data_IF_578622794406
#
_entry.id   IF_578622794406
#
_cell.length_a   1.000
_cell.length_b   1.000
_cell.length_c   1.000
_cell.angle_alpha   90.00
_cell.angle_beta   90.00
_cell.angle_gamma   90.00
#
_symmetry.space_group_name_H-M   'P 1'
#
loop_
_entity.id
_entity.type
_entity.pdbx_description
1 polymer ?
#
# COMPACT_ATOMS: atom_id res chain seq x y z
N UNK A 1 -17.45 24.15 0.03
CA UNK A 1 -16.45 25.64 0.11
C UNK A 1 -15.18 25.21 0.49
N UNK A 2 -14.67 23.93 0.75
CA UNK A 2 -13.06 23.28 1.31
C UNK A 2 -12.68 22.64 -0.12
N UNK A 3 -13.51 22.71 -1.01
CA UNK A 3 -12.64 21.54 -2.53
C UNK A 3 -12.13 23.34 -3.17
N UNK A 4 -11.19 22.26 -3.64
CA UNK A 4 -10.65 23.09 -5.21
C UNK A 4 -11.34 23.09 -5.88
N UNK A 5 -11.23 24.54 -7.00
CA UNK A 5 -12.01 24.82 -7.95
C UNK A 5 -11.49 23.95 -9.22
N UNK A 6 -10.41 23.50 -9.18
CA UNK A 6 -9.54 22.58 -10.49
C UNK A 6 -8.72 22.32 -10.16
N UNK A 7 -7.58 21.75 -11.23
CA UNK A 7 -6.19 21.81 -11.96
C UNK A 7 -6.02 22.61 -12.43
N UNK A 8 -5.11 23.12 -12.46
CA UNK A 8 -4.43 24.24 -13.09
C UNK A 8 -4.46 24.05 -14.65
N UNK A 9 -5.20 24.79 -15.74
CA UNK A 9 -5.25 23.71 -16.85
C UNK A 9 -5.17 22.92 -17.51
N UNK A 10 -5.83 22.19 -16.68
CA UNK A 10 -6.05 20.85 -16.88
C UNK A 10 -7.74 19.98 -16.18
N UNK A 11 -8.46 20.67 -17.71
CA UNK A 11 -9.96 20.26 -17.40
C UNK A 11 -10.08 18.97 -17.38
N UNK A 12 -9.42 17.85 -18.28
CA UNK A 12 -9.83 16.63 -17.72
C UNK A 12 -9.66 16.23 -16.64
N UNK A 13 -7.93 16.51 -16.46
CA UNK A 13 -8.27 15.93 -14.69
C UNK A 13 -9.06 16.68 -13.53
N UNK A 14 -9.23 17.79 -14.19
CA UNK A 14 -10.25 18.55 -12.88
C UNK A 14 -11.67 17.73 -12.77
N UNK A 15 -12.60 17.44 -14.14
CA UNK A 15 -13.35 16.56 -14.83
C UNK A 15 -13.89 14.87 -13.97
N UNK A 16 -12.16 14.71 -13.55
CA UNK A 16 -12.38 13.29 -13.35
C UNK A 16 -11.91 13.09 -11.72
N UNK A 17 -11.98 13.90 -10.96
CA UNK A 17 -11.38 14.37 -9.88
C UNK A 17 -12.83 14.75 -9.09
N UNK A 18 -13.33 15.42 -9.99
CA UNK A 18 -14.35 16.71 -9.01
C UNK A 18 -16.21 15.97 -10.68
N UNK A 19 -16.57 15.34 -9.69
CA UNK A 19 -17.94 14.59 -10.63
C UNK A 19 -19.31 16.62 -10.44
N UNK A 20 -20.30 15.86 -11.56
CA UNK A 20 -21.18 17.37 -11.70
C UNK A 20 -22.03 17.68 -10.90
N UNK A 21 -21.86 16.55 -9.67
CA UNK A 21 -22.82 17.08 -8.51
C UNK A 21 -21.69 17.91 -7.45
N UNK A 22 -20.65 18.30 -7.91
CA UNK A 22 -19.59 19.25 -7.10
C UNK A 22 -18.68 18.47 -6.45
N UNK A 23 -18.98 16.54 -6.51
CA UNK A 23 -17.98 15.87 -5.09
C UNK A 23 -16.71 15.55 -5.25
N UNK A 24 -16.00 15.80 -4.68
CA UNK A 24 -14.57 15.41 -5.07
C UNK A 24 -13.73 14.21 -4.96
N UNK A 25 -13.61 13.21 -5.38
CA UNK A 25 -13.20 11.75 -5.10
C UNK A 25 -11.47 12.00 -4.74
N UNK A 26 -11.47 11.43 -3.43
CA UNK A 26 -10.03 12.32 -3.06
C UNK A 26 -9.47 10.74 -3.63
N UNK A 27 -10.08 9.18 -3.87
CA UNK A 27 -8.95 8.37 -4.19
C UNK A 27 -8.96 7.44 -2.99
N UNK A 28 -8.95 8.02 -1.76
CA UNK A 28 -9.25 6.84 -0.59
C UNK A 28 -10.53 6.21 -0.57
N UNK A 29 -10.24 5.48 0.85
CA UNK A 29 -11.18 4.63 0.85
C UNK A 29 -11.65 4.71 2.52
N UNK A 30 -13.01 4.78 3.12
CA UNK A 30 -12.70 5.34 4.31
C UNK A 30 -14.36 4.47 4.70
N UNK A 31 -14.06 3.85 6.08
CA UNK A 31 -15.36 2.90 6.58
C UNK A 31 -15.95 4.13 8.32
N UNK A 32 -17.59 4.34 7.92
CA UNK A 32 -17.97 5.27 8.91
C UNK A 32 -18.36 4.20 10.01
N UNK A 33 -18.30 4.87 11.21
CA UNK A 33 -18.42 4.06 12.38
C UNK A 33 -20.20 4.16 12.91
N UNK A 34 -20.30 3.76 14.05
CA UNK A 34 -22.28 4.26 14.22
C UNK A 34 -22.44 5.14 14.95
N UNK A 35 -21.02 6.13 15.42
CA UNK A 35 -20.63 7.10 15.75
C UNK A 35 -20.68 8.36 15.30
N UNK A 36 -20.59 8.20 13.64
CA UNK A 36 -20.48 9.09 11.88
C UNK A 36 -19.16 9.53 12.16
N UNK A 37 -17.75 8.78 13.03
CA UNK A 37 -16.39 8.93 12.30
C UNK A 37 -16.14 7.97 11.17
N UNK A 38 -15.63 8.61 10.34
CA UNK A 38 -14.37 7.98 9.05
C UNK A 38 -13.47 7.54 9.35
N UNK A 39 -13.00 6.44 8.95
CA UNK A 39 -11.34 5.74 9.65
C UNK A 39 -11.16 5.44 8.01
N UNK A 40 -9.98 6.04 7.49
CA UNK A 40 -9.50 5.67 6.42
C UNK A 40 -8.74 4.47 6.33
N UNK A 41 -9.30 3.77 5.15
CA UNK A 41 -9.01 2.24 5.48
C UNK A 41 -7.52 2.05 3.94
N UNK A 42 -7.37 2.64 3.52
CA UNK A 42 -6.43 2.80 2.02
C UNK A 42 -6.91 3.29 1.21
N UNK A 43 -6.56 3.73 -0.10
CA UNK A 43 -5.70 4.49 -0.70
C UNK A 43 -6.22 3.21 -2.16
N UNK A 44 -7.17 3.54 -3.28
CA UNK A 44 -7.84 2.52 -4.77
C UNK A 44 -6.43 2.21 -5.25
N UNK A 45 -5.43 3.57 -5.67
CA UNK A 45 -4.10 2.90 -6.35
C UNK A 45 -3.76 2.27 -5.56
N UNK A 46 -3.60 2.40 -4.10
CA UNK A 46 -2.66 0.85 -3.81
C UNK A 46 -2.86 -0.33 -2.90
N UNK A 47 -4.60 -0.45 -3.97
CA UNK A 47 -4.82 -1.93 -3.60
C UNK A 47 -4.49 -2.77 -4.51
N UNK A 48 -4.25 -3.65 -3.54
CA UNK A 48 -3.31 -5.05 -4.58
C UNK A 48 -4.30 -5.79 -4.47
N UNK A 49 -4.83 -6.25 -5.87
CA UNK A 49 -5.50 -7.17 -6.24
C UNK A 49 -4.75 -8.37 -6.73
N UNK A 50 -4.85 -9.66 -5.42
CA UNK A 50 -4.07 -10.78 -5.35
C UNK A 50 -5.17 -12.28 -5.83
N UNK A 51 -5.47 -12.84 -6.88
CA UNK A 51 -5.99 -13.61 -7.24
C UNK A 51 -7.44 -13.38 -7.09
N UNK A 52 -8.10 -12.16 -7.63
CA UNK A 52 -9.33 -12.02 -7.79
C UNK A 52 -9.36 -10.90 -6.23
N UNK A 53 -9.16 -10.99 -5.34
CA UNK A 53 -9.33 -10.66 -3.59
C UNK A 53 -8.54 -9.33 -3.85
N UNK A 54 -9.61 -8.15 -3.18
CA UNK A 54 -8.88 -6.70 -2.99
C UNK A 54 -8.06 -7.15 -1.41
N UNK A 55 -7.11 -6.30 -1.77
CA UNK A 55 -6.29 -6.48 -0.26
C UNK A 55 -5.78 -4.84 -0.32
N UNK A 56 -6.09 -4.38 1.26
CA UNK A 56 -6.00 -3.20 1.26
C UNK A 56 -4.54 -3.09 2.02
N UNK A 57 -3.58 -2.49 1.78
CA UNK A 57 -2.15 -2.26 2.44
C UNK A 57 -2.39 -1.85 3.58
N UNK A 58 -2.58 -0.86 3.64
CA UNK A 58 -3.29 -0.15 5.09
C UNK A 58 -3.76 -0.87 6.71
N UNK A 59 -4.04 -1.80 6.00
CA UNK A 59 -4.64 -3.20 7.18
C UNK A 59 -3.37 -4.02 7.57
N UNK A 60 -2.50 -4.19 6.22
CA UNK A 60 -1.79 -5.25 7.08
C UNK A 60 -0.20 -4.14 7.70
N UNK A 61 0.13 -2.86 7.29
CA UNK A 61 0.33 -1.99 7.14
C UNK A 61 0.30 -1.57 9.00
N UNK A 62 -0.97 -1.20 9.42
CA UNK A 62 -1.66 -0.83 11.09
C UNK A 62 -1.16 -2.50 11.53
N UNK A 63 -0.90 -3.47 10.87
CA UNK A 63 -1.34 -4.57 12.11
C UNK A 63 0.38 -4.71 12.03
N UNK A 64 1.35 -4.60 10.98
CA UNK A 64 2.91 -4.80 11.60
C UNK A 64 3.27 -4.09 12.41
N UNK A 65 2.85 -2.20 12.30
CA UNK A 65 3.12 -1.44 13.66
C UNK A 65 3.19 -1.57 14.71
N UNK A 66 2.16 -2.87 15.27
CA UNK A 66 1.75 -2.66 16.70
C UNK A 66 2.61 -3.85 16.80
N UNK A 67 4.22 -4.44 16.20
CA UNK A 67 5.11 -5.12 16.26
C UNK A 67 5.88 -4.15 17.29
N UNK A 68 6.71 -4.69 18.43
CA UNK A 68 7.47 -4.21 19.27
C UNK A 68 8.36 -3.51 18.56
N UNK A 69 9.50 -4.41 18.08
CA UNK A 69 10.50 -4.13 17.29
C UNK A 69 10.53 -3.17 15.79
N UNK A 70 8.98 -2.63 15.12
CA UNK A 70 8.49 -2.38 13.73
C UNK A 70 9.15 -0.96 14.46
N UNK A 71 9.66 0.60 13.71
CA UNK A 71 9.51 1.56 13.06
C UNK A 71 8.90 1.99 12.67
N UNK A 72 8.58 1.42 11.56
CA UNK A 72 7.95 1.81 10.06
C UNK A 72 7.77 0.81 9.17
N UNK A 73 6.60 1.10 8.57
CA UNK A 73 6.03 0.03 7.10
C UNK A 73 5.44 0.07 6.40
N UNK A 74 5.84 -0.42 5.10
CA UNK A 74 5.26 0.20 3.91
C UNK A 74 4.91 -1.05 3.02
N UNK A 75 3.45 -1.50 2.25
CA UNK A 75 2.98 -2.51 1.87
C UNK A 75 2.62 -2.25 0.70
N UNK A 76 3.47 -2.72 -0.14
CA UNK A 76 2.88 -2.81 -1.92
C UNK A 76 2.66 -3.94 -2.49
N UNK A 77 1.82 -4.02 -3.49
CA UNK A 77 2.14 -5.33 -4.59
C UNK A 77 3.25 -5.35 -5.38
N UNK A 78 3.89 -6.92 -5.84
CA UNK A 78 4.60 -6.77 -6.53
C UNK A 78 3.72 -8.14 -7.48
N UNK A 79 4.49 -8.02 -9.06
CA UNK A 79 3.75 -8.81 -10.07
C UNK A 79 3.79 -10.34 -9.50
N UNK A 80 2.97 -11.63 -9.65
CA UNK A 80 3.02 -12.22 -9.91
C UNK A 80 2.10 -13.36 -10.85
N UNK A 81 2.88 -14.43 -11.47
CA UNK A 81 2.23 -15.06 -12.67
C UNK A 81 1.35 -15.60 -12.16
N UNK A 82 0.79 -16.15 -11.34
CA UNK A 82 -0.22 -16.84 -10.52
C UNK A 82 -1.57 -15.99 -10.04
N UNK A 83 -1.62 -15.12 -9.04
CA UNK A 83 -2.11 -14.28 -8.82
C UNK A 83 -2.28 -13.03 -9.23
N UNK A 84 -1.71 -12.77 -10.06
CA UNK A 84 -1.82 -11.19 -10.76
C UNK A 84 -1.01 -10.40 -10.12
N UNK A 85 -1.20 -10.07 -8.36
CA UNK A 85 -0.14 -9.31 -8.03
C UNK A 85 0.34 -10.16 -6.35
N UNK A 86 1.10 -10.19 -5.95
CA UNK A 86 1.65 -10.60 -4.20
C UNK A 86 2.05 -9.45 -3.49
N UNK A 87 1.77 -9.96 -2.01
CA UNK A 87 2.43 -9.01 -0.84
C UNK A 87 3.37 -8.90 -1.11
N UNK A 88 4.19 -7.42 -0.61
CA UNK A 88 5.55 -7.24 -0.22
C UNK A 88 5.49 -5.98 0.58
N UNK A 89 6.00 -6.19 2.22
CA UNK A 89 6.59 -5.82 3.11
C UNK A 89 7.65 -5.42 3.01
N UNK A 90 7.61 -3.64 3.26
CA UNK A 90 9.43 -3.27 3.68
C UNK A 90 8.94 -2.72 4.79
N UNK A 91 10.17 -2.73 5.13
CA UNK A 91 9.86 -2.51 7.22
C UNK A 91 11.43 -2.17 7.47
N UNK A 92 11.30 -1.42 8.33
CA UNK A 92 12.33 -0.39 9.28
C UNK A 92 12.19 -0.95 10.54
N UNK A 93 13.26 -1.63 11.02
CA UNK A 93 13.24 -1.90 12.61
C UNK A 93 13.43 -0.80 13.23
N UNK A 94 13.55 -0.62 14.68
CA UNK A 94 13.98 0.59 15.80
C UNK A 94 15.50 -0.24 15.66
N UNK A 95 16.10 1.02 16.50
CA UNK A 95 17.61 1.13 16.64
C UNK A 95 17.90 -0.11 17.35
N UNK A 96 18.88 -0.82 16.88
CA UNK A 96 19.38 -1.45 18.09
C UNK A 96 18.62 -3.03 17.60
N UNK A 97 17.11 -3.12 16.88
CA UNK A 97 16.39 -4.06 16.95
C UNK A 97 16.85 -5.24 15.69
N UNK A 98 16.74 -6.56 16.10
CA UNK A 98 16.60 -7.38 14.92
C UNK A 98 15.48 -8.18 15.16
N UNK A 99 15.32 -8.54 13.58
CA UNK A 99 13.68 -9.45 13.65
C UNK A 99 14.31 -10.20 12.30
N UNK A 100 14.01 -11.33 12.47
CA UNK A 100 13.72 -12.45 11.31
C UNK A 100 12.70 -12.45 10.29
N UNK A 101 12.65 -12.63 9.00
CA UNK A 101 11.56 -12.61 8.49
C UNK A 101 10.41 -13.94 8.72
N UNK A 102 11.08 -14.85 9.32
CA UNK A 102 9.97 -16.20 9.58
C UNK A 102 9.13 -15.51 10.83
N UNK A 103 10.19 -14.65 12.41
CA UNK A 103 9.56 -14.26 13.04
C UNK A 103 8.27 -13.14 12.45
N UNK A 104 8.83 -12.67 12.15
CA UNK A 104 7.46 -11.49 11.75
C UNK A 104 6.31 -11.83 10.95
N UNK A 105 6.50 -13.05 9.91
CA UNK A 105 5.80 -14.31 9.19
C UNK A 105 4.89 -14.77 10.46
N UNK A 106 5.30 -15.71 11.33
CA UNK A 106 4.93 -15.81 12.53
C UNK A 106 3.87 -14.81 13.18
N UNK A 107 4.52 -14.00 13.29
CA UNK A 107 3.26 -12.64 14.06
C UNK A 107 2.40 -12.48 12.97
N UNK A 108 2.66 -11.81 12.15
CA UNK A 108 1.48 -11.75 11.04
C UNK A 108 0.80 -12.98 11.32
N UNK A 109 1.06 -14.07 10.68
CA UNK A 109 -0.10 -15.12 10.50
C UNK A 109 -1.13 -16.00 11.74
N UNK A 110 -0.51 -15.84 12.93
CA UNK A 110 -1.63 -15.74 14.24
C UNK A 110 -2.11 -14.72 14.59
N UNK A 111 -2.32 -13.54 13.59
CA UNK A 111 -3.76 -12.35 13.79
C UNK A 111 -4.38 -11.88 12.44
N UNK A 112 -3.51 -12.31 11.28
CA UNK A 112 -4.26 -11.96 9.86
C UNK A 112 -4.09 -12.82 9.34
N UNK A 113 -5.86 -12.36 8.33
CA UNK A 113 -6.12 -14.12 7.74
C UNK A 113 -4.71 -14.48 6.44
N UNK A 114 -4.45 -15.69 6.66
CA UNK A 114 -3.75 -16.16 5.54
C UNK A 114 -3.14 -15.66 4.19
N UNK A 115 -3.92 -15.11 3.24
CA UNK A 115 -3.79 -14.99 1.98
C UNK A 115 -3.67 -13.02 2.21
N UNK A 116 -3.44 -12.50 3.47
CA UNK A 116 -3.20 -10.97 3.74
C UNK A 116 -1.75 -11.11 3.91
N UNK A 117 -0.77 -12.32 4.34
CA UNK A 117 0.36 -12.55 5.09
C UNK A 117 1.33 -12.19 3.74
N UNK A 118 2.23 -11.11 3.63
CA UNK A 118 3.41 -10.62 2.65
C UNK A 118 3.63 -12.22 2.65
N UNK A 119 4.21 -12.31 0.89
CA UNK A 119 5.13 -13.41 0.33
C UNK A 119 6.62 -12.87 0.84
N UNK A 120 6.74 -11.67 0.46
CA UNK A 120 7.59 -10.82 0.90
C UNK A 120 7.91 -9.93 1.76
N UNK A 121 8.74 -10.00 2.41
CA UNK A 121 9.20 -8.99 3.70
C UNK A 121 10.96 -8.54 3.28
N UNK A 122 10.97 -7.34 3.30
CA UNK A 122 12.07 -6.60 3.26
C UNK A 122 12.73 -5.76 4.48
N UNK A 123 14.01 -6.10 5.16
CA UNK A 123 14.03 -5.08 6.36
C UNK A 123 14.77 -3.79 5.41
N UNK A 124 14.27 -2.67 5.43
CA UNK A 124 14.91 -1.45 4.73
C UNK A 124 15.56 -0.50 6.01
N UNK A 125 16.43 0.57 5.49
CA UNK A 125 16.77 1.28 6.53
C UNK A 125 15.95 2.66 6.09
N UNK A 126 15.75 2.80 4.77
CA UNK A 126 14.41 3.94 4.53
C UNK A 126 13.58 3.56 3.50
N UNK A 127 12.58 4.72 3.10
CA UNK A 127 11.74 4.21 2.20
C UNK A 127 12.30 5.59 1.18
N UNK A 128 12.18 5.18 -0.44
CA UNK A 128 12.28 6.50 -1.13
C UNK A 128 10.91 7.46 -0.93
N UNK A 129 11.58 8.85 -1.12
CA UNK A 129 9.79 10.03 -0.69
C UNK A 129 10.51 11.08 -1.61
N UNK A 130 9.48 11.99 -1.44
CA UNK A 130 9.89 13.26 -2.57
C UNK A 130 9.93 14.33 -1.71
N UNK A 131 10.56 15.69 -1.97
CA UNK A 131 11.01 17.11 -1.39
C UNK A 131 10.02 17.11 0.04
N UNK A 132 8.35 16.46 -0.16
CA UNK A 132 7.49 17.00 0.78
C UNK A 132 7.30 15.85 1.92
N UNK A 133 8.46 14.77 1.71
CA UNK A 133 8.56 13.80 2.97
C UNK A 133 6.94 13.03 2.37
N UNK A 134 6.74 12.75 1.44
CA UNK A 134 5.85 11.69 0.80
C UNK A 134 6.33 10.55 0.15
N UNK A 135 6.19 9.36 1.24
CA UNK A 135 6.41 8.31 0.61
C UNK A 135 5.97 7.77 -0.97
N UNK A 136 7.16 7.36 -1.74
CA UNK A 136 6.90 6.79 -3.34
C UNK A 136 6.59 5.46 -3.47
N UNK A 137 5.40 4.80 -2.88
CA UNK A 137 5.04 3.78 -3.44
C UNK A 137 5.47 3.20 -4.56
N UNK A 138 5.46 3.76 -5.67
CA UNK A 138 5.21 2.92 -7.11
C UNK A 138 7.26 3.14 -7.10
N UNK A 139 8.27 4.20 -6.22
CA UNK A 139 9.37 3.69 -6.73
C UNK A 139 10.03 2.18 -6.05
N UNK A 140 9.38 2.18 -5.00
CA UNK A 140 8.94 0.71 -4.12
C UNK A 140 9.15 -0.79 -4.96
N UNK A 141 7.77 -0.30 -5.42
CA UNK A 141 7.31 -1.31 -6.70
C UNK A 141 8.68 -1.78 -7.61
N UNK A 142 8.89 -0.63 -8.21
CA UNK A 142 10.25 -0.55 -9.61
C UNK A 142 11.02 -1.21 -9.04
N UNK A 143 11.96 -0.88 -7.73
CA UNK A 143 12.94 -1.46 -7.17
C UNK A 143 12.96 -2.83 -6.68
N UNK A 144 11.36 -3.53 -5.92
CA UNK A 144 11.24 -4.63 -5.61
C UNK A 144 11.07 -5.26 -7.13
N UNK A 145 10.44 -5.16 -8.12
CA UNK A 145 10.49 -5.64 -9.18
C UNK A 145 12.38 -6.03 -9.87
N UNK A 146 12.70 -5.09 -9.97
CA UNK A 146 14.13 -5.27 -10.38
C UNK A 146 14.97 -6.32 -9.28
N UNK A 147 14.83 -6.09 -8.05
CA UNK A 147 15.43 -6.63 -7.18
C UNK A 147 15.01 -8.28 -7.10
N UNK A 148 13.73 -8.66 -6.93
CA UNK A 148 13.12 -9.46 -7.03
C UNK A 148 13.37 -10.11 -8.59
N UNK A 149 13.38 -10.15 -9.38
CA UNK A 149 13.37 -10.40 -10.70
C UNK A 149 12.27 -10.50 -11.54
N UNK A 150 11.55 -9.75 -11.12
CA UNK A 150 10.37 -9.54 -11.35
C UNK A 150 9.55 -9.02 -12.97
N UNK A 151 10.63 -8.70 -13.92
CA UNK A 151 10.03 -7.84 -14.80
C UNK A 151 9.21 -8.39 -16.25
N UNK A 152 9.61 -9.71 -16.05
CA UNK A 152 8.62 -11.39 -17.05
C UNK A 152 7.41 -10.72 -16.45
N UNK A 153 7.26 -10.69 -15.30
CA UNK A 153 5.71 -10.65 -14.34
C UNK A 153 5.04 -9.17 -14.82
N UNK A 154 5.96 -8.14 -14.97
CA UNK A 154 5.22 -7.06 -14.42
C UNK A 154 4.78 -6.18 -16.50
N UNK A 155 5.06 -7.28 -17.08
CA UNK A 155 4.27 -7.20 -18.38
C UNK A 155 2.99 -7.77 -18.64
N UNK A 156 2.81 -8.34 -17.78
CA UNK A 156 1.18 -9.18 -17.41
C UNK A 156 0.55 -8.18 -16.94
N UNK A 157 -0.27 -7.57 -17.68
CA UNK A 157 -1.41 -6.30 -18.01
C UNK A 157 -2.97 -7.35 -17.35
N UNK A 158 -2.80 -7.31 -15.46
CA UNK A 158 -4.18 -7.72 -15.78
C UNK A 158 -5.26 -7.21 -16.20
N UNK A 159 -6.29 -7.58 -17.24
CA UNK A 159 -7.65 -6.90 -17.57
C UNK A 159 -8.24 -7.03 -16.39
#
# INVERSE_FOLDING_TARGET
YNIMKGYYKMPEATAAAINEDGWLHTGDLARRDENGYFKITGRIKDMIIRGGENIYPKEIEDFIYTHPKVKDVQVIGVPDKQYGEEIMACVILKDGEQLTVDELKDYIRSHIAKHKTPRYIEFVTEFPMNAAGKILKYKMREQAIEKLGLQAESRIVTA
#
